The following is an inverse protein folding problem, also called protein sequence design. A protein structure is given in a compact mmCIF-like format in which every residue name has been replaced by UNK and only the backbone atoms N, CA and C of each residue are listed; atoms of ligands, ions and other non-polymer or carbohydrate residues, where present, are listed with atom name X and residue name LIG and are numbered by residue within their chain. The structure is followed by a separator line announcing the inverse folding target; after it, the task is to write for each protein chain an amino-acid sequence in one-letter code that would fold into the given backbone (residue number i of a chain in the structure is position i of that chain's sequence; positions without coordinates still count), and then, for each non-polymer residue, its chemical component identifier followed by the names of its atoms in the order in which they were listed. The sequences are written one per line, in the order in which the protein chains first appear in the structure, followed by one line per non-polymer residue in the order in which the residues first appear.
data_IF_002690417819
#
_entry.id   IF_002690417819
#
_cell.length_a   1.000
_cell.length_b   1.000
_cell.length_c   1.000
_cell.angle_alpha   90.00
_cell.angle_beta   90.00
_cell.angle_gamma   90.00
#
_symmetry.space_group_name_H-M   'P 1'
#
loop_
_entity.id
_entity.type
_entity.pdbx_description
1 polymer ?
#
# COMPACT_ATOMS: atom_id res chain seq x y z
N UNK A 1 10.27 -17.45 -9.39
CA UNK A 1 10.29 -18.05 -8.22
C UNK A 1 9.46 -16.34 -7.26
N UNK A 2 8.36 -16.98 -6.92
CA UNK A 2 7.86 -15.79 -6.26
C UNK A 2 7.66 -15.82 -4.83
N UNK A 3 9.53 -15.06 -4.41
CA UNK A 3 9.36 -14.72 -3.22
C UNK A 3 8.66 -14.11 -2.18
N UNK A 4 8.33 -14.69 -0.81
CA UNK A 4 7.62 -13.99 -0.15
C UNK A 4 8.71 -12.66 -0.03
N UNK A 5 8.41 -11.78 0.31
CA UNK A 5 9.38 -10.41 0.85
C UNK A 5 8.57 -10.10 2.24
N UNK A 6 9.26 -9.98 3.13
CA UNK A 6 9.20 -9.31 4.62
C UNK A 6 8.84 -7.87 4.33
N UNK A 7 7.87 -7.36 4.74
CA UNK A 7 7.61 -5.58 5.30
C UNK A 7 7.62 -5.10 6.01
N UNK A 8 7.18 -5.23 7.10
CA UNK A 8 7.14 -4.61 8.42
C UNK A 8 6.44 -5.69 9.69
N UNK A 9 6.09 -4.78 10.47
CA UNK A 9 5.10 -5.81 11.59
C UNK A 9 3.65 -5.09 11.75
N UNK A 10 2.83 -6.06 12.21
CA UNK A 10 1.45 -5.63 12.53
C UNK A 10 1.55 -4.74 13.24
N UNK A 11 2.48 -4.55 14.60
CA UNK A 11 1.90 -3.54 15.56
C UNK A 11 3.08 -2.18 14.90
N UNK A 12 3.89 -2.06 13.57
CA UNK A 12 4.23 -0.93 13.26
C UNK A 12 3.67 -0.29 12.52
N UNK A 13 1.94 -1.41 11.79
CA UNK A 13 1.40 -0.67 10.91
C UNK A 13 -0.07 -0.19 11.71
N UNK A 14 -0.10 -0.58 12.88
CA UNK A 14 -1.00 -0.18 13.80
C UNK A 14 -0.58 1.04 14.84
N UNK A 15 0.87 1.28 15.38
CA UNK A 15 1.30 2.70 15.66
C UNK A 15 1.77 3.60 14.93
N UNK A 16 1.24 3.32 13.59
CA UNK A 16 1.73 4.66 11.98
C UNK A 16 0.61 4.99 11.48
N UNK A 17 -0.90 3.82 11.76
CA UNK A 17 -2.06 3.82 10.86
C UNK A 17 -2.05 3.21 9.69
N UNK A 18 -1.09 3.54 8.99
CA UNK A 18 -0.92 3.06 7.57
C UNK A 18 0.84 3.11 7.40
N UNK A 19 1.26 2.22 6.27
CA UNK A 19 2.68 1.54 6.08
C UNK A 19 2.67 1.93 4.63
N UNK A 20 3.60 2.70 4.02
CA UNK A 20 3.63 3.13 2.53
C UNK A 20 4.75 2.33 1.84
N UNK A 21 4.26 1.64 0.74
CA UNK A 21 6.12 0.66 -0.03
C UNK A 21 5.45 1.10 -1.48
N UNK A 22 6.46 0.27 -2.66
CA UNK A 22 6.50 0.37 -3.75
C UNK A 22 6.70 -1.06 -4.18
N UNK A 23 6.24 -1.37 -5.42
CA UNK A 23 6.02 -2.66 -5.88
C UNK A 23 6.12 -1.92 -7.71
N UNK A 24 6.83 -3.48 -8.25
CA UNK A 24 6.54 -3.81 -9.84
C UNK A 24 5.64 -4.31 -9.99
N UNK A 25 4.81 -3.73 -10.97
CA UNK A 25 3.94 -5.29 -11.55
C UNK A 25 3.98 -5.78 -12.80
N UNK A 26 3.43 -6.65 -12.79
CA UNK A 26 3.84 -7.46 -13.80
C UNK A 26 4.33 -7.11 -15.38
N UNK A 27 3.77 -5.74 -15.63
CA UNK A 27 3.79 -4.92 -16.86
C UNK A 27 5.24 -4.21 -16.82
N UNK A 28 5.70 -4.03 -15.40
CA UNK A 28 7.44 -3.19 -15.64
C UNK A 28 6.54 -1.66 -15.02
N UNK A 29 5.13 -1.42 -14.40
CA UNK A 29 5.13 -0.34 -13.80
C UNK A 29 4.90 -0.03 -12.64
N UNK A 30 5.73 1.15 -11.89
CA UNK A 30 6.21 0.88 -10.51
C UNK A 30 4.44 1.70 -9.46
N UNK A 31 4.36 1.12 -8.67
CA UNK A 31 3.14 1.34 -8.22
C UNK A 31 3.48 1.64 -6.59
N UNK A 32 2.57 2.21 -5.91
CA UNK A 32 2.54 2.58 -4.47
C UNK A 32 1.66 1.74 -3.73
N UNK A 33 1.86 1.20 -2.71
CA UNK A 33 0.64 0.05 -1.83
C UNK A 33 0.84 0.67 -0.44
N UNK A 34 -0.06 0.71 0.37
CA UNK A 34 -0.52 1.45 1.11
C UNK A 34 -0.88 0.10 2.42
N UNK A 35 -0.04 -0.47 3.62
CA UNK A 35 -0.41 -1.25 4.62
C UNK A 35 -1.20 -0.46 5.72
N UNK A 36 -2.64 -1.08 5.93
CA UNK A 36 -3.58 -0.49 6.87
C UNK A 36 -4.04 -1.68 8.33
N UNK A 37 -4.47 -1.33 9.01
CA UNK A 37 -4.73 -1.85 10.11
C UNK A 37 -6.13 -2.58 9.78
N UNK A 38 -6.48 -3.75 9.98
CA UNK A 38 -7.37 -5.10 9.84
C UNK A 38 -7.98 -5.28 11.29
N UNK A 39 -9.07 -5.29 11.58
CA UNK A 39 -9.52 -5.98 13.02
C UNK A 39 -9.63 -7.47 12.84
N UNK A 40 -9.54 -7.96 11.66
CA UNK A 40 -10.17 -9.14 10.84
C UNK A 40 -8.62 -10.13 11.00
N UNK A 41 -7.69 -9.69 10.02
CA UNK A 41 -6.72 -10.18 9.81
C UNK A 41 -5.51 -9.40 9.95
N UNK A 42 -5.64 -8.41 10.51
CA UNK A 42 -4.30 -7.55 11.61
C UNK A 42 -4.13 -6.59 10.45
N UNK A 43 -3.90 -6.88 9.11
CA UNK A 43 -3.40 -5.83 8.29
C UNK A 43 -4.10 -6.26 6.77
N UNK A 44 -4.53 -5.25 6.11
CA UNK A 44 -5.06 -5.43 4.58
C UNK A 44 -3.84 -4.74 3.64
N UNK A 45 -3.32 -4.65 2.28
CA UNK A 45 -2.93 -4.29 1.68
C UNK A 45 -3.55 -3.77 0.35
N UNK A 46 -3.64 -2.18 -0.21
CA UNK A 46 -4.22 -1.72 -0.83
C UNK A 46 -3.50 -0.91 -1.67
N UNK A 47 -3.72 -1.03 -3.21
CA UNK A 47 -3.43 0.40 -4.06
C UNK A 47 -3.65 1.22 -3.28
N UNK A 48 -2.44 2.43 -3.71
CA UNK A 48 -2.33 3.65 -2.55
C UNK A 48 -2.89 5.03 -3.39
N UNK A 49 -4.23 4.26 -4.22
CA UNK A 49 -5.39 5.45 -4.94
C UNK A 49 -6.90 5.24 -4.92
N UNK A 50 -7.15 6.42 -5.19
CA UNK A 50 -8.82 6.08 -5.16
C UNK A 50 -9.02 5.91 -6.35
N UNK A 51 -10.19 4.98 -6.52
CA UNK A 51 -10.89 4.26 -7.48
C UNK A 51 -11.72 5.18 -8.53
N UNK A 52 -11.88 6.54 -7.82
CA UNK A 52 -12.85 7.60 -8.75
C UNK A 52 -11.76 8.13 -9.33
N UNK A 53 -10.30 8.73 -8.57
CA UNK A 53 -9.39 9.65 -9.48
C UNK A 53 -8.21 9.12 -9.07
N UNK A 54 -7.05 9.57 -10.38
CA UNK A 54 -5.28 9.46 -9.44
C UNK A 54 -4.97 10.43 -8.64
N UNK A 55 -5.60 10.40 -7.34
CA UNK A 55 -5.06 10.75 -6.07
C UNK A 55 -4.43 9.86 -4.90
N UNK A 56 -3.48 9.80 -4.59
CA UNK A 56 -2.95 8.79 -3.48
C UNK A 56 -3.65 9.03 -1.73
N UNK A 57 -4.06 8.19 -1.58
CA UNK A 57 -4.45 8.21 0.12
C UNK A 57 -3.80 8.23 1.25
N UNK A 58 -2.54 7.99 1.17
CA UNK A 58 -1.36 8.10 1.56
C UNK A 58 -0.53 9.03 1.25
N UNK A 59 0.10 10.05 2.02
CA UNK A 59 1.18 10.64 1.83
C UNK A 59 2.53 10.53 2.49
N UNK A 60 3.26 10.58 2.29
CA UNK A 60 4.97 10.35 2.72
C UNK A 60 4.90 11.09 3.89
N UNK A 61 5.39 11.05 4.91
CA UNK A 61 4.80 11.91 6.09
C UNK A 61 4.18 12.81 6.70
N UNK A 62 3.18 12.28 6.09
CA UNK A 62 1.43 12.78 6.81
C UNK A 62 0.45 11.22 6.84
N UNK A 63 0.83 9.81 6.28
CA UNK A 63 0.38 8.88 6.35
C UNK A 63 -1.10 9.00 5.50
N UNK A 64 -2.12 7.90 5.55
CA UNK A 64 -3.26 8.01 5.14
C UNK A 64 -4.11 8.33 6.29
N UNK A 65 -5.08 9.32 6.38
CA UNK A 65 -6.12 9.61 6.98
C UNK A 65 -7.57 8.86 7.33
N UNK A 66 -7.43 8.26 8.61
CA UNK A 66 -8.06 6.79 8.81
C UNK A 66 -9.39 7.20 9.49
N UNK A 67 -10.43 7.13 9.40
CA UNK A 67 -11.19 7.61 10.86
C UNK A 67 -12.38 6.05 10.26
N UNK A 68 -12.71 5.65 11.80
CA UNK A 68 -13.63 4.68 11.83
C UNK A 68 -13.71 3.38 10.60
N UNK A 69 -11.87 3.08 11.37
CA UNK A 69 -11.81 2.01 10.55
C UNK A 69 -11.68 2.11 8.92
N UNK A 70 -12.11 3.36 8.50
CA UNK A 70 -11.96 3.87 7.11
C UNK A 70 -10.63 4.55 6.59
N UNK A 71 -10.25 4.47 4.84
CA UNK A 71 -9.04 5.42 4.72
C UNK A 71 -9.89 6.51 4.12
N UNK A 72 -9.63 8.03 4.60
CA UNK A 72 -10.31 8.75 3.79
C UNK A 72 -9.50 9.11 2.65
N UNK A 73 -9.95 9.28 1.68
CA UNK A 73 -9.73 10.40 0.62
C UNK A 73 -9.44 11.49 0.35
N UNK A 74 -8.61 12.29 0.27
CA UNK A 74 -8.06 13.68 0.83
C UNK A 74 -8.66 14.95 -0.18
N UNK A 75 -8.99 14.33 -1.09
CA UNK A 75 -9.22 15.16 -1.82
C UNK A 75 -11.24 15.60 -2.03
N UNK A 76 -11.93 14.48 -2.12
CA UNK A 76 -13.72 14.40 -2.03
C UNK A 76 -14.12 13.71 -0.91
N UNK A 77 -13.76 13.19 0.03
CA UNK A 77 -14.15 12.19 1.22
C UNK A 77 -14.90 11.01 0.59
N UNK A 78 -14.28 10.27 0.13
CA UNK A 78 -14.88 9.18 0.09
C UNK A 78 -13.98 8.11 0.84
N UNK A 79 -14.61 7.49 1.49
CA UNK A 79 -14.12 6.70 2.79
C UNK A 79 -13.93 5.20 2.11
N UNK A 80 -12.88 4.41 2.56
CA UNK A 80 -12.92 2.83 2.26
C UNK A 80 -12.37 2.00 3.17
N UNK A 81 -13.27 1.12 3.30
CA UNK A 81 -13.30 0.52 4.93
C UNK A 81 -11.79 0.11 4.73
N UNK A 82 -11.22 -0.39 5.83
CA UNK A 82 -9.77 -1.03 6.09
C UNK A 82 -9.82 -2.29 5.46
N UNK A 83 -11.01 -3.08 6.13
CA UNK A 83 -10.41 -4.82 5.97
C UNK A 83 -11.08 -4.95 4.06
N UNK A 84 -12.05 -4.84 3.87
CA UNK A 84 -12.94 -5.31 2.74
C UNK A 84 -11.89 -4.04 1.15
N UNK A 85 -11.90 -2.75 1.49
CA UNK A 85 -11.46 -1.66 1.06
C UNK A 85 -12.96 -1.29 -0.31
N UNK A 86 -14.17 -1.41 0.20
CA UNK A 86 -15.04 -1.30 -0.20
C UNK A 86 -15.55 0.20 0.00
N UNK A 87 -15.78 0.91 -1.09
CA UNK A 87 -16.69 2.66 -0.73
C UNK A 87 -17.92 2.77 -1.06
N UNK A 88 -18.82 2.85 0.28
CA UNK A 88 -20.55 3.16 -0.26
C UNK A 88 -20.78 4.72 0.22
N UNK A 89 -19.70 5.52 -0.25
CA UNK A 89 -19.62 7.19 -0.32
C UNK A 89 -19.02 7.82 -1.04
N UNK A 90 -19.48 9.45 -0.98
CA UNK A 90 -19.05 10.04 -2.12
C UNK A 90 -18.71 9.49 -3.67
N UNK A 91 -17.97 10.05 -4.35
CA UNK A 91 -17.69 9.89 -5.69
C UNK A 91 -17.31 8.34 -6.13
N UNK A 92 -16.50 7.99 -5.18
CA UNK A 92 -16.31 6.74 -5.56
C UNK A 92 -16.87 5.46 -4.75
N UNK A 93 -18.24 5.51 -4.39
CA UNK A 93 -19.26 4.66 -4.16
C UNK A 93 -19.37 3.19 -5.19
N UNK A 94 -19.20 2.24 -4.33
CA UNK A 94 -19.82 1.37 -5.08
C UNK A 94 -18.20 0.40 -6.08
N UNK A 95 -17.38 0.88 -5.20
CA UNK A 95 -15.99 0.35 -5.97
C UNK A 95 -15.51 0.01 -4.71
N UNK A 96 -14.24 -0.92 -4.81
CA UNK A 96 -13.62 -1.19 -4.13
C UNK A 96 -11.80 -1.02 -4.38
N UNK A 97 -11.18 -0.91 -3.23
CA UNK A 97 -9.96 -0.64 -3.75
C UNK A 97 -9.16 -1.86 -4.47
N UNK A 98 -7.93 -1.95 -5.31
CA UNK A 98 -7.08 -2.55 -5.69
C UNK A 98 -6.43 -3.83 -4.84
N UNK A 99 -6.35 -4.83 -4.54
CA UNK A 99 -5.62 -5.35 -3.16
C UNK A 99 -4.56 -5.82 -3.65
N UNK A 100 -3.49 -6.30 -2.44
CA UNK A 100 -2.23 -6.70 -2.72
C UNK A 100 -1.72 -7.96 -2.19
N UNK A 101 -1.58 -9.11 -2.18
CA UNK A 101 -1.60 -10.16 -1.14
C UNK A 101 -0.96 -9.54 -0.20
N UNK A 102 -0.97 -9.90 0.86
CA UNK A 102 -0.33 -10.17 1.78
C UNK A 102 -0.43 -11.22 2.83
N UNK A 103 0.62 -11.56 3.90
CA UNK A 103 0.36 -12.53 5.17
C UNK A 103 1.08 -12.02 6.07
N UNK A 104 -0.08 -12.01 7.41
CA UNK A 104 0.42 -11.86 8.47
C UNK A 104 1.20 -13.51 8.99
N UNK A 105 2.71 -13.47 9.24
CA UNK A 105 2.90 -15.32 10.29
C UNK A 105 4.09 -14.67 11.44
N UNK A 106 3.30 -14.42 12.73
CA UNK A 106 4.36 -14.35 14.01
C UNK A 106 4.35 -12.66 14.06
N UNK A 107 2.95 -12.01 13.75
CA UNK A 107 3.65 -10.28 13.77
C UNK A 107 3.90 -10.17 12.83
N UNK A 108 4.68 -10.32 12.03
CA UNK A 108 5.43 -10.40 10.74
C UNK A 108 4.15 -9.80 9.66
N UNK A 109 4.72 -9.01 8.45
CA UNK A 109 3.42 -8.97 7.34
C UNK A 109 4.94 -9.46 6.55
N UNK A 110 4.31 -10.02 5.43
CA UNK A 110 5.18 -10.44 4.27
C UNK A 110 4.25 -10.36 3.18
N UNK A 111 5.01 -9.34 2.06
CA UNK A 111 4.23 -9.80 1.01
C UNK A 111 4.05 -10.76 0.07
N UNK A 112 3.22 -11.48 -0.68
CA UNK A 112 2.46 -13.11 -1.14
C UNK A 112 2.22 -12.92 -2.42
N UNK A 113 1.77 -11.44 -2.76
CA UNK A 113 1.31 -11.62 -4.31
C UNK A 113 2.55 -11.77 -5.12
N UNK A 114 2.12 -12.48 -6.46
CA UNK A 114 2.71 -13.50 -6.86
C UNK A 114 2.64 -11.98 -8.51
N UNK A 115 2.11 -11.35 -8.65
CA UNK A 115 1.73 -10.43 -9.54
C UNK A 115 2.83 -9.15 -9.35
N UNK A 116 3.61 -8.77 -8.54
CA UNK A 116 4.78 -7.60 -7.90
C UNK A 116 5.29 -8.31 -7.31
N UNK A 117 7.04 -7.68 -7.68
CA UNK A 117 7.65 -7.34 -6.97
C UNK A 117 8.11 -6.42 -6.19
N UNK A 118 8.68 -6.39 -5.08
CA UNK A 118 9.01 -5.44 -3.52
C UNK A 118 10.25 -4.72 -4.72
N UNK A 119 9.60 -3.02 -4.42
CA UNK A 119 10.75 -2.35 -4.92
C UNK A 119 11.23 -1.44 -3.63
N UNK A 120 10.78 -1.14 -2.53
CA UNK A 120 11.09 -0.33 -1.13
C UNK A 120 10.08 0.28 -0.93
N UNK A 121 10.44 0.75 0.74
CA UNK A 121 9.11 1.06 1.33
C UNK A 121 9.40 2.90 1.28
N UNK A 122 8.51 3.32 1.34
CA UNK A 122 8.15 4.75 0.98
C UNK A 122 7.49 5.13 0.00
N UNK A 123 7.20 6.43 -0.81
CA UNK A 123 6.61 6.39 -1.83
C UNK A 123 7.55 6.89 -3.22
N UNK A 124 6.78 6.71 -3.97
CA UNK A 124 7.24 7.18 -5.50
C UNK A 124 7.46 8.45 -5.31
N UNK A 125 8.77 9.04 -5.13
CA UNK A 125 9.34 10.28 -5.69
C UNK A 125 8.83 11.06 -6.50
N UNK A 126 7.86 12.05 -6.74
CA UNK A 126 7.81 13.08 -8.46
C UNK A 126 8.76 13.53 -8.80
N UNK A 127 9.86 13.42 -8.05
CA UNK A 127 10.97 13.75 -9.18
C UNK A 127 12.38 12.85 -9.81
N UNK A 128 11.53 11.27 -9.38
CA UNK A 128 12.60 10.29 -10.29
C UNK A 128 11.86 9.87 -11.62
N UNK A 129 12.38 10.87 -12.35
CA UNK A 129 12.71 10.55 -14.08
C UNK A 129 13.95 9.89 -14.06
N UNK A 130 13.27 8.74 -14.48
CA UNK A 130 14.16 7.59 -15.11
C UNK A 130 15.93 7.74 -14.99
N UNK A 131 16.46 7.66 -13.71
CA UNK A 131 17.88 7.78 -13.46
C UNK A 131 17.78 5.97 -13.20
N UNK A 132 19.27 5.52 -13.86
CA UNK A 132 19.66 4.15 -13.30
C UNK A 132 20.05 4.47 -12.28
N UNK A 133 19.83 3.59 -11.17
CA UNK A 133 20.03 3.53 -9.71
C UNK A 133 21.08 2.81 -10.04
N UNK A 134 22.24 2.80 -9.28
CA UNK A 134 23.33 1.86 -9.70
C UNK A 134 23.32 1.07 -8.83
N UNK A 135 23.30 -0.44 -8.53
CA UNK A 135 23.45 -1.74 -8.39
C UNK A 135 24.75 -1.81 -7.63
N UNK A 136 25.64 -0.84 -6.85
CA UNK A 136 26.78 -1.02 -6.81
C UNK A 136 26.25 -2.85 -5.51
N UNK A 137 26.68 -3.34 -6.03
CA UNK A 137 26.80 -4.34 -4.85
C UNK A 137 28.28 -5.61 -5.91
N UNK A 138 28.90 -5.26 -5.29
CA UNK A 138 30.60 -6.10 -5.77
C UNK A 138 30.18 -6.93 -4.17
N UNK A 139 29.95 -8.46 -4.68
CA UNK A 139 30.44 -9.19 -3.25
C UNK A 139 31.82 -9.27 -3.13
N UNK A 140 32.71 -9.56 -2.21
CA UNK A 140 33.66 -9.88 -1.87
C UNK A 140 33.81 -11.09 -0.74
#
# INVERSE_FOLDING_TARGET
MSGRYRLTSVETVRDEGSWLFRVRDAHGAREEVILVPCEESGVEAWRNRCTHENQRLHREGVGAAVRESGIVCPKHGSIFDTCSGACDNGEAADTTLPSVDVTVENGQVYLTDDDVDYLGTGGIDDDEEDGPSSSSHLQF
#
